data_IF_113550238650
#
_entry.id   IF_113550238650
#
_cell.length_a   1.000
_cell.length_b   1.000
_cell.length_c   1.000
_cell.angle_alpha   90.00
_cell.angle_beta   90.00
_cell.angle_gamma   90.00
#
_symmetry.space_group_name_H-M   'P 1'
#
loop_
_entity.id
_entity.type
_entity.pdbx_description
1 polymer ?
#
# COMPACT_ATOMS: atom_id res chain seq x y z
N UNK A 1 -35.04 -11.03 14.40
CA UNK A 1 -35.08 -11.36 15.44
C UNK A 1 -36.74 -11.96 16.05
N UNK A 2 -37.61 -10.93 16.13
CA UNK A 2 -39.08 -11.20 16.45
C UNK A 2 -39.82 -12.43 15.48
N UNK A 3 -39.79 -12.38 14.15
CA UNK A 3 -40.36 -13.38 13.50
C UNK A 3 -39.54 -14.52 13.52
N UNK A 4 -38.20 -14.74 14.00
CA UNK A 4 -37.65 -16.06 13.90
C UNK A 4 -37.06 -15.72 12.51
N UNK A 5 -36.77 -14.92 11.88
CA UNK A 5 -35.58 -14.20 10.76
C UNK A 5 -34.68 -14.69 10.99
N UNK A 6 -33.42 -15.06 10.00
CA UNK A 6 -32.16 -14.74 10.37
C UNK A 6 -31.23 -13.64 9.54
N UNK A 7 -30.44 -13.38 10.34
CA UNK A 7 -29.77 -11.39 10.18
C UNK A 7 -29.36 -11.82 8.29
N UNK A 8 -29.97 -10.54 7.78
CA UNK A 8 -29.54 -10.52 6.34
C UNK A 8 -28.97 -9.08 6.00
N UNK A 9 -27.77 -9.36 4.97
CA UNK A 9 -26.95 -8.44 4.48
C UNK A 9 -27.73 -7.35 3.98
N UNK A 10 -27.40 -6.17 3.68
CA UNK A 10 -28.07 -4.89 3.21
C UNK A 10 -28.16 -5.21 1.64
N UNK A 11 -29.40 -5.15 1.14
CA UNK A 11 -29.41 -5.15 -0.53
C UNK A 11 -29.13 -4.26 -1.45
N UNK A 12 -27.99 -4.49 -2.31
CA UNK A 12 -26.72 -3.71 -2.55
C UNK A 12 -27.96 -3.48 -4.00
N UNK A 13 -28.39 -3.93 -4.49
CA UNK A 13 -29.13 -3.49 -5.71
C UNK A 13 -30.27 -2.64 -5.71
N UNK A 14 -31.30 -3.30 -4.52
CA UNK A 14 -32.10 -2.55 -4.13
C UNK A 14 -31.96 -0.97 -3.51
N UNK A 15 -31.26 -1.10 -2.69
CA UNK A 15 -30.31 0.41 -2.47
C UNK A 15 -29.61 1.41 -3.71
N UNK A 16 -28.93 0.92 -4.63
CA UNK A 16 -28.70 1.50 -5.41
C UNK A 16 -29.58 1.84 -6.69
N UNK A 17 -30.70 0.99 -6.80
CA UNK A 17 -31.52 1.85 -7.48
C UNK A 17 -32.43 2.34 -7.19
N UNK A 18 -32.99 2.50 -5.28
CA UNK A 18 -33.53 3.75 -5.00
C UNK A 18 -33.01 4.70 -4.82
N UNK A 19 -31.59 4.86 -4.69
CA UNK A 19 -31.01 6.22 -4.72
C UNK A 19 -30.51 6.39 -6.42
N UNK A 20 -30.79 6.03 -7.29
CA UNK A 20 -30.65 5.99 -8.28
C UNK A 20 -31.84 6.73 -9.16
N UNK A 21 -32.78 6.74 -8.24
CA UNK A 21 -34.60 7.57 -8.29
C UNK A 21 -34.64 9.09 -7.24
N UNK A 22 -33.57 8.55 -6.47
CA UNK A 22 -33.48 9.98 -5.91
C UNK A 22 -33.94 9.51 -4.13
N UNK A 23 -33.88 8.93 -4.18
CA UNK A 23 -33.94 7.88 -2.38
C UNK A 23 -32.79 8.38 -1.94
N UNK A 24 -33.18 9.28 -0.42
CA UNK A 24 -31.85 9.96 -0.14
C UNK A 24 -32.06 9.26 1.51
N UNK A 25 -33.25 8.46 2.30
CA UNK A 25 -33.79 8.47 3.15
C UNK A 25 -33.71 7.22 3.48
N UNK A 26 -33.44 6.50 4.76
CA UNK A 26 -33.85 5.26 5.46
C UNK A 26 -35.09 4.78 5.17
N UNK A 27 -36.32 5.79 5.34
CA UNK A 27 -37.71 5.71 5.25
C UNK A 27 -38.13 5.18 4.17
N UNK A 28 -37.83 4.99 3.19
CA UNK A 28 -37.60 4.08 2.09
C UNK A 28 -37.49 2.25 2.31
N UNK A 29 -36.49 2.33 2.88
CA UNK A 29 -36.05 0.96 3.46
C UNK A 29 -37.26 0.43 4.69
N UNK A 30 -38.13 1.12 5.58
CA UNK A 30 -39.18 0.81 6.47
C UNK A 30 -39.91 0.50 5.38
N UNK A 31 -40.58 1.86 4.28
CA UNK A 31 -41.92 1.61 3.31
C UNK A 31 -41.88 0.43 3.03
N UNK A 32 -40.53 0.10 2.05
CA UNK A 32 -40.25 -1.29 1.65
C UNK A 32 -40.35 -2.08 1.92
N UNK A 33 -39.84 -2.25 3.69
CA UNK A 33 -40.22 -3.60 4.40
C UNK A 33 -42.01 -3.85 4.48
N UNK A 34 -42.56 -2.79 5.02
CA UNK A 34 -44.20 -2.80 5.24
C UNK A 34 -44.25 -3.40 4.03
N UNK A 35 -44.33 -2.78 2.95
CA UNK A 35 -45.05 -3.49 1.38
C UNK A 35 -45.00 -4.84 1.15
N UNK A 36 -43.80 -4.93 1.53
CA UNK A 36 -43.44 -6.24 1.22
C UNK A 36 -43.72 -7.47 2.06
N UNK A 37 -44.59 -7.15 3.55
CA UNK A 37 -45.08 -8.04 4.58
C UNK A 37 -46.53 -8.18 3.76
N UNK A 38 -47.19 -7.24 3.56
CA UNK A 38 -48.71 -6.72 2.86
C UNK A 38 -48.60 -7.23 1.84
N UNK A 39 -47.56 -7.65 0.77
CA UNK A 39 -47.92 -8.80 -0.01
C UNK A 39 -48.34 -9.96 -0.03
N UNK A 40 -47.27 -10.06 1.08
CA UNK A 40 -46.99 -11.55 1.51
C UNK A 40 -48.19 -12.18 2.26
N UNK A 41 -48.80 -11.53 2.89
CA UNK A 41 -50.00 -11.48 3.70
C UNK A 41 -51.38 -11.66 2.67
N UNK A 42 -51.33 -10.41 2.09
CA UNK A 42 -52.46 -10.57 1.28
C UNK A 42 -52.53 -10.86 -0.22
N UNK A 43 -51.22 -10.83 -1.13
CA UNK A 43 -51.13 -10.82 -2.06
C UNK A 43 -50.34 -11.79 -2.93
N UNK A 44 -50.30 -12.77 -2.19
CA UNK A 44 -49.67 -14.22 -1.92
C UNK A 44 -49.97 -14.91 -3.08
N UNK A 45 -51.71 -15.13 -2.98
CA UNK A 45 -52.32 -16.31 -3.91
C UNK A 45 -52.67 -15.36 -5.47
N UNK A 46 -52.00 -14.03 -5.72
CA UNK A 46 -51.97 -13.56 -7.29
C UNK A 46 -50.68 -14.07 -7.69
N UNK A 47 -49.15 -13.50 -6.57
CA UNK A 47 -48.24 -13.65 -7.00
C UNK A 47 -47.80 -14.79 -7.53
N UNK A 48 -48.71 -16.02 -7.63
CA UNK A 48 -47.90 -17.04 -7.81
C UNK A 48 -48.44 -16.97 -9.86
N UNK A 49 -48.91 -16.07 -10.13
CA UNK A 49 -49.54 -16.09 -11.52
C UNK A 49 -48.35 -15.37 -12.40
N UNK A 50 -47.53 -15.12 -12.05
CA UNK A 50 -46.14 -14.07 -12.28
C UNK A 50 -45.75 -14.86 -13.42
N UNK A 51 -45.41 -15.11 -14.13
CA UNK A 51 -44.47 -15.62 -15.22
C UNK A 51 -42.92 -15.65 -14.39
N UNK A 52 -42.33 -16.64 -14.68
CA UNK A 52 -41.01 -16.45 -14.17
C UNK A 52 -40.26 -16.26 -15.48
N UNK A 53 -40.45 -15.92 -16.77
CA UNK A 53 -39.88 -15.25 -17.78
C UNK A 53 -40.23 -13.79 -17.51
N UNK A 54 -41.03 -13.39 -16.80
CA UNK A 54 -40.76 -12.25 -16.64
C UNK A 54 -39.66 -11.15 -15.55
N UNK A 55 -40.19 -12.36 -14.47
CA UNK A 55 -38.73 -11.73 -13.28
C UNK A 55 -37.40 -12.59 -14.24
N UNK A 56 -37.09 -12.70 -14.99
CA UNK A 56 -36.33 -13.17 -15.68
C UNK A 56 -35.35 -11.80 -16.34
N UNK A 57 -36.18 -11.38 -17.63
CA UNK A 57 -36.68 -9.94 -17.85
C UNK A 57 -36.09 -8.86 -16.89
N UNK A 58 -36.88 -8.71 -15.95
CA UNK A 58 -36.55 -7.92 -14.87
C UNK A 58 -34.69 -7.71 -14.36
N UNK A 59 -34.69 -9.35 -14.09
CA UNK A 59 -33.29 -9.84 -13.71
C UNK A 59 -31.97 -8.77 -14.45
N UNK A 60 -32.47 -9.34 -15.93
CA UNK A 60 -31.30 -9.05 -16.83
C UNK A 60 -31.30 -7.31 -17.18
N UNK A 61 -32.50 -6.63 -16.98
CA UNK A 61 -32.43 -5.25 -17.10
C UNK A 61 -31.29 -4.64 -15.58
N UNK A 62 -31.95 -5.12 -14.54
CA UNK A 62 -31.10 -4.75 -13.49
C UNK A 62 -29.60 -5.20 -13.51
N UNK A 63 -29.55 -6.34 -14.16
CA UNK A 63 -28.44 -6.72 -14.11
C UNK A 63 -27.59 -6.06 -15.37
N UNK A 64 -28.03 -5.28 -16.12
CA UNK A 64 -27.14 -4.29 -17.57
C UNK A 64 -27.29 -3.09 -16.61
N UNK A 65 -27.89 -2.36 -16.02
CA UNK A 65 -28.04 -1.46 -15.33
C UNK A 65 -27.06 -1.20 -14.10
N UNK A 66 -26.56 -2.16 -13.73
CA UNK A 66 -25.42 -2.52 -12.43
C UNK A 66 -24.66 -2.59 -13.02
N UNK A 67 -24.42 -3.27 -14.26
CA UNK A 67 -22.96 -3.53 -14.82
C UNK A 67 -21.75 -2.80 -14.84
N UNK A 68 -22.17 -1.34 -14.34
CA UNK A 68 -21.41 -0.29 -14.57
C UNK A 68 -20.15 -0.24 -15.62
N UNK A 69 -20.59 -0.84 -16.89
CA UNK A 69 -19.65 -0.87 -18.06
C UNK A 69 -18.76 0.27 -18.72
N UNK A 70 -19.25 1.52 -17.90
CA UNK A 70 -18.25 2.59 -18.19
C UNK A 70 -17.05 2.49 -17.38
N UNK A 71 -16.95 2.39 -16.21
CA UNK A 71 -16.47 2.00 -15.39
C UNK A 71 -15.19 1.00 -15.34
N UNK A 72 -16.22 0.47 -15.99
CA UNK A 72 -15.38 -1.07 -16.38
C UNK A 72 -14.55 -0.95 -17.68
N UNK A 73 -14.86 -0.74 -19.03
CA UNK A 73 -14.25 0.01 -19.94
C UNK A 73 -13.09 0.94 -19.55
N UNK A 74 -12.90 2.27 -18.44
CA UNK A 74 -12.10 3.02 -18.12
C UNK A 74 -11.16 2.09 -17.17
N UNK A 75 -11.18 1.39 -15.98
CA UNK A 75 -10.48 0.47 -15.36
C UNK A 75 -9.70 -0.63 -16.45
N UNK A 76 -10.05 -0.52 -17.51
CA UNK A 76 -9.41 -1.98 -18.76
C UNK A 76 -8.15 -1.13 -19.28
N UNK A 77 -8.13 0.33 -19.56
CA UNK A 77 -7.36 1.28 -19.46
C UNK A 77 -6.54 1.87 -18.67
N UNK A 78 -6.45 1.32 -17.25
CA UNK A 78 -5.44 1.38 -16.47
C UNK A 78 -4.23 0.68 -16.56
N UNK A 79 -3.27 0.31 -14.99
CA UNK A 79 -2.30 -0.25 -15.16
C UNK A 79 -2.47 -1.86 -15.57
N UNK A 80 -1.25 -2.62 -15.71
CA UNK A 80 -1.73 -4.00 -16.77
C UNK A 80 -2.15 -4.90 -15.32
N UNK A 81 -1.34 -4.66 -14.22
CA UNK A 81 -1.84 -5.48 -12.83
C UNK A 81 -2.82 -4.92 -12.24
N UNK A 82 -3.51 -3.94 -12.51
CA UNK A 82 -4.72 -3.70 -12.12
C UNK A 82 -5.89 -4.30 -12.86
N UNK A 83 -5.75 -4.08 -14.29
CA UNK A 83 -6.76 -5.32 -15.20
C UNK A 83 -6.43 -6.61 -15.02
N UNK A 84 -5.30 -7.11 -15.05
CA UNK A 84 -5.23 -8.68 -14.19
C UNK A 84 -5.80 -8.90 -13.06
N UNK A 85 -5.71 -8.03 -11.82
CA UNK A 85 -6.71 -8.13 -10.84
C UNK A 85 -8.17 -8.33 -11.41
N UNK A 86 -8.90 -7.08 -12.01
CA UNK A 86 -10.11 -7.24 -12.39
C UNK A 86 -10.45 -8.20 -13.07
N UNK A 87 -9.93 -8.57 -14.28
CA UNK A 87 -9.91 -9.88 -15.05
C UNK A 87 -10.11 -11.15 -14.15
N UNK A 88 -9.07 -11.66 -13.74
CA UNK A 88 -8.81 -12.60 -12.74
C UNK A 88 -10.07 -12.85 -11.83
N UNK A 89 -10.06 -11.47 -10.84
CA UNK A 89 -11.56 -11.69 -9.98
C UNK A 89 -12.68 -11.55 -10.84
N UNK A 90 -13.19 -11.25 -11.59
CA UNK A 90 -14.47 -11.53 -12.83
C UNK A 90 -14.80 -13.09 -13.32
N UNK A 91 -13.34 -13.64 -13.80
CA UNK A 91 -14.03 -14.75 -14.38
C UNK A 91 -13.99 -15.78 -13.41
N UNK A 92 -13.36 -15.47 -11.94
CA UNK A 92 -13.82 -16.54 -10.81
C UNK A 92 -15.01 -16.17 -10.28
N UNK A 93 -15.70 -14.85 -10.29
CA UNK A 93 -16.44 -14.69 -9.86
C UNK A 93 -17.96 -15.44 -10.97
N UNK A 94 -17.67 -15.47 -11.41
CA UNK A 94 -18.50 -16.44 -12.95
C UNK A 94 -18.26 -17.99 -13.11
N UNK A 95 -17.21 -18.16 -12.39
CA UNK A 95 -16.79 -19.33 -12.74
C UNK A 95 -17.14 -20.44 -11.52
N UNK A 96 -17.01 -20.20 -10.43
CA UNK A 96 -16.86 -20.29 -9.07
C UNK A 96 -18.06 -19.36 -8.26
N UNK A 97 -18.17 -18.59 -7.44
CA UNK A 97 -18.21 -17.82 -6.69
C UNK A 97 -18.03 -16.48 -6.07
N UNK A 98 -19.03 -15.82 -5.80
CA UNK A 98 -18.18 -14.43 -5.09
C UNK A 98 -17.16 -14.62 -4.07
N UNK A 99 -17.51 -15.42 -3.10
CA UNK A 99 -16.79 -15.58 -1.84
C UNK A 99 -15.17 -15.89 -2.55
N UNK A 100 -14.72 -16.88 -3.06
CA UNK A 100 -13.45 -17.32 -3.68
C UNK A 100 -13.14 -16.00 -4.76
N UNK A 101 -13.82 -15.16 -5.24
CA UNK A 101 -13.30 -14.50 -6.15
C UNK A 101 -12.88 -12.99 -5.30
N UNK A 102 -13.41 -12.64 -4.33
CA UNK A 102 -13.28 -12.04 -3.27
C UNK A 102 -11.85 -12.63 -2.42
N UNK A 103 -11.76 -13.65 -1.69
CA UNK A 103 -10.42 -13.80 -1.33
C UNK A 103 -9.33 -13.82 -2.05
N UNK A 104 -9.32 -14.72 -3.50
CA UNK A 104 -8.65 -14.56 -4.32
C UNK A 104 -7.94 -13.25 -5.01
N UNK A 105 -9.12 -12.38 -5.50
CA UNK A 105 -8.93 -10.95 -5.78
C UNK A 105 -7.91 -10.43 -4.91
N UNK A 106 -9.08 -10.23 -3.32
CA UNK A 106 -7.81 -9.31 -2.45
C UNK A 106 -6.51 -10.07 -2.48
N UNK A 107 -5.78 -11.68 -2.63
CA UNK A 107 -4.82 -11.97 -2.18
C UNK A 107 -3.92 -11.64 -3.42
N UNK A 108 -4.34 -11.46 -5.14
CA UNK A 108 -3.35 -11.16 -5.88
C UNK A 108 -3.53 -9.70 -5.87
N UNK A 109 -4.37 -8.64 -5.29
CA UNK A 109 -3.92 -7.27 -5.28
C UNK A 109 -2.95 -6.99 -4.03
N UNK A 110 -2.81 -7.55 -3.10
CA UNK A 110 -2.24 -7.29 -2.02
C UNK A 110 -0.79 -7.50 -2.53
N UNK A 111 -0.22 -8.97 -3.40
CA UNK A 111 1.09 -9.39 -3.97
C UNK A 111 0.98 -8.77 -5.11
N UNK A 112 0.18 -7.79 -5.92
CA UNK A 112 0.56 -6.92 -6.80
C UNK A 112 0.96 -5.41 -6.52
N UNK A 113 0.19 -5.07 -4.65
CA UNK A 113 0.32 -3.77 -4.10
C UNK A 113 1.95 -3.76 -3.24
N UNK A 114 2.16 -5.09 -3.54
CA UNK A 114 3.21 -4.62 -2.26
C UNK A 114 4.44 -5.02 -3.57
N UNK A 115 4.77 -5.70 -4.80
CA UNK A 115 5.29 -5.72 -5.87
C UNK A 115 5.79 -4.21 -6.17
N UNK A 116 4.14 -3.17 -6.52
CA UNK A 116 4.18 -1.96 -6.54
C UNK A 116 5.11 -1.13 -5.89
N UNK A 117 5.20 -1.25 -4.01
CA UNK A 117 5.74 -0.59 -3.21
C UNK A 117 7.58 -0.66 -3.24
N UNK A 118 7.27 -1.45 -3.71
CA UNK A 118 8.68 -2.27 -3.99
C UNK A 118 9.66 -1.97 -5.28
N UNK A 119 9.04 -1.60 -5.93
CA UNK A 119 9.83 -0.72 -7.27
C UNK A 119 9.87 0.88 -7.33
N UNK A 120 8.84 1.50 -6.09
CA UNK A 120 8.61 2.97 -5.55
C UNK A 120 10.08 2.82 -4.92
N UNK A 121 10.69 2.45 -4.22
CA UNK A 121 11.80 2.10 -3.17
C UNK A 121 12.92 2.44 -3.89
N UNK A 122 14.10 3.24 -4.27
CA UNK A 122 14.89 3.57 -5.10
C UNK A 122 16.46 3.42 -3.96
N UNK A 123 17.59 3.03 -4.04
CA UNK A 123 18.55 3.26 -3.43
C UNK A 123 19.59 3.61 -4.33
N UNK A 124 19.77 5.07 -3.90
CA UNK A 124 20.79 5.53 -4.69
C UNK A 124 22.18 5.95 -4.42
N UNK A 125 23.54 5.95 -4.60
CA UNK A 125 24.77 6.24 -3.79
C UNK A 125 25.33 7.77 -4.51
N UNK A 126 25.59 8.38 -3.92
CA UNK A 126 26.14 9.44 -4.34
C UNK A 126 27.90 9.39 -3.42
N UNK A 127 29.04 9.45 -4.66
CA UNK A 127 30.22 9.03 -4.72
C UNK A 127 30.59 10.67 -4.52
N UNK A 128 30.10 11.74 -5.27
CA UNK A 128 30.75 12.85 -5.63
C UNK A 128 30.20 14.00 -5.47
N UNK A 129 29.25 14.82 -5.79
CA UNK A 129 28.44 15.61 -4.96
C UNK A 129 26.61 15.02 -4.58
N UNK A 130 26.37 15.66 -3.88
CA UNK A 130 24.92 16.07 -3.12
C UNK A 130 24.31 16.88 -3.45
N UNK A 131 23.05 17.23 -4.10
CA UNK A 131 22.55 18.03 -5.34
C UNK A 131 21.65 18.03 -4.09
N UNK A 132 21.48 19.58 -3.62
CA UNK A 132 20.60 20.22 -3.17
C UNK A 132 18.91 19.78 -3.84
N UNK A 133 18.15 19.32 -2.92
CA UNK A 133 16.64 19.08 -2.88
C UNK A 133 15.80 19.99 -3.37
N UNK A 134 14.59 20.31 -4.43
CA UNK A 134 14.04 21.16 -4.36
C UNK A 134 12.83 21.32 -3.55
N UNK A 135 12.76 20.09 -3.07
CA UNK A 135 11.51 20.62 -2.18
C UNK A 135 11.89 20.19 -0.18
N UNK A 136 12.04 21.44 0.20
CA UNK A 136 11.63 22.05 1.41
C UNK A 136 12.47 21.43 2.87
N UNK A 137 14.10 21.56 2.51
CA UNK A 137 14.73 21.41 3.17
C UNK A 137 14.95 23.01 4.60
N UNK A 138 14.13 23.24 5.28
CA UNK A 138 13.83 24.25 6.16
C UNK A 138 15.74 24.60 6.91
N UNK A 139 16.35 23.60 6.60
CA UNK A 139 17.95 24.16 7.38
C UNK A 139 18.99 23.68 6.33
N UNK A 140 18.83 23.88 5.19
CA UNK A 140 19.59 24.27 4.64
C UNK A 140 19.83 26.06 3.83
N UNK A 141 20.58 26.69 4.75
CA UNK A 141 20.68 27.75 4.23
C UNK A 141 21.11 28.53 2.77
N UNK A 142 21.79 27.26 2.46
CA UNK A 142 22.07 27.34 0.57
C UNK A 142 22.23 26.58 -0.40
N UNK A 143 21.92 26.91 -1.28
CA UNK A 143 21.96 26.40 -2.69
C UNK A 143 23.06 25.47 -2.88
N UNK A 144 24.36 25.20 -1.98
CA UNK A 144 25.23 25.10 -2.43
C UNK A 144 25.40 23.34 -2.20
N UNK A 145 25.50 22.83 -3.51
CA UNK A 145 26.38 21.00 -3.54
C UNK A 145 27.44 21.02 -2.59
N UNK A 146 27.00 20.00 -2.26
CA UNK A 146 28.01 19.49 -0.87
C UNK A 146 28.74 18.42 -1.30
N UNK A 147 29.92 18.79 -1.57
CA UNK A 147 31.18 17.68 -2.13
C UNK A 147 31.65 16.36 -0.81
N UNK A 148 31.30 15.28 -1.45
CA UNK A 148 31.83 14.53 -0.54
C UNK A 148 32.85 14.10 -0.69
N UNK A 149 33.61 13.86 0.99
CA UNK A 149 34.95 14.12 1.21
C UNK A 149 35.94 12.68 0.32
N UNK A 150 36.66 12.18 0.05
CA UNK A 150 37.71 11.02 -0.66
C UNK A 150 37.23 9.59 0.81
N UNK A 151 36.65 9.11 0.31
CA UNK A 151 37.01 7.83 0.94
C UNK A 151 35.76 7.60 1.64
N UNK A 152 34.28 8.43 1.46
CA UNK A 152 33.25 8.27 2.00
C UNK A 152 31.83 8.24 0.72
N UNK A 153 31.31 7.00 1.11
CA UNK A 153 30.45 7.04 0.34
C UNK A 153 28.71 7.25 0.82
N UNK A 154 27.99 8.02 0.43
CA UNK A 154 26.54 8.09 0.92
C UNK A 154 25.27 7.28 0.12
N UNK A 155 24.46 6.76 0.67
CA UNK A 155 23.56 5.80 0.14
C UNK A 155 22.12 6.22 1.04
N UNK A 156 21.59 7.24 -0.02
CA UNK A 156 20.49 7.62 0.18
C UNK A 156 19.39 6.85 -0.56
N UNK A 157 18.30 6.45 1.20
CA UNK A 157 16.90 5.21 0.55
C UNK A 157 15.98 5.96 0.30
N UNK A 158 15.57 6.31 -0.71
CA UNK A 158 13.91 6.82 -0.94
C UNK A 158 13.08 6.21 -1.09
N UNK A 159 11.74 5.83 0.25
CA UNK A 159 11.14 5.07 0.04
C UNK A 159 10.98 3.96 1.41
N UNK A 160 10.28 3.20 2.02
CA UNK A 160 10.26 2.53 3.13
C UNK A 160 11.36 1.50 3.31
N UNK A 161 11.68 1.30 4.04
CA UNK A 161 12.74 0.04 4.24
C UNK A 161 12.65 -1.01 4.95
N UNK A 162 12.65 -2.21 3.94
CA UNK A 162 11.16 -3.26 4.51
C UNK A 162 12.33 -4.09 3.64
N UNK A 163 11.72 -5.60 3.98
CA UNK A 163 11.85 -7.23 3.68
C UNK A 163 12.58 -6.93 2.02
N UNK A 164 11.56 -5.98 0.97
CA UNK A 164 11.97 -6.26 -0.51
C UNK A 164 13.19 -5.18 -0.66
N UNK A 165 13.56 -4.30 0.15
CA UNK A 165 14.81 -3.71 -0.79
C UNK A 165 15.86 -4.07 0.44
N UNK A 166 15.78 -4.83 1.23
CA UNK A 166 17.06 -4.69 2.19
C UNK A 166 17.82 -5.51 0.72
N UNK A 167 17.53 -6.59 0.47
CA UNK A 167 18.36 -7.26 -0.51
C UNK A 167 18.81 -6.51 -1.61
N UNK A 168 18.23 -5.54 -2.10
CA UNK A 168 18.71 -4.66 -3.18
C UNK A 168 19.56 -4.05 -2.79
N UNK A 169 19.88 -3.32 -1.64
CA UNK A 169 20.65 -2.54 -0.43
C UNK A 169 22.17 -3.26 -0.83
N UNK A 170 21.91 -4.59 -0.23
CA UNK A 170 23.05 -5.45 -0.23
C UNK A 170 23.67 -5.64 -1.51
N UNK A 171 22.73 -6.15 -2.65
CA UNK A 171 23.67 -5.93 -3.99
C UNK A 171 24.28 -4.31 -4.86
N UNK A 172 23.59 -3.48 -4.02
CA UNK A 172 23.97 -2.04 -4.72
C UNK A 172 25.70 -1.90 -3.91
N UNK A 173 25.60 -2.42 -3.18
CA UNK A 173 27.20 -2.36 -1.70
C UNK A 173 27.87 -3.24 -2.46
N UNK A 174 27.73 -4.68 -2.93
CA UNK A 174 28.60 -5.48 -3.80
C UNK A 174 29.30 -5.09 -5.08
N UNK A 175 28.10 -4.30 -5.57
CA UNK A 175 28.56 -3.75 -7.25
C UNK A 175 29.59 -2.95 -7.24
N UNK A 176 30.02 -1.86 -5.70
CA UNK A 176 30.73 -0.78 -5.92
C UNK A 176 32.46 -1.44 -5.68
N UNK A 177 32.59 -2.38 -5.74
CA UNK A 177 33.83 -2.91 -5.11
C UNK A 177 34.87 -2.37 -3.89
N UNK A 178 35.16 -1.28 -3.81
CA UNK A 178 36.04 -0.29 -3.42
C UNK A 178 35.01 -0.12 -1.56
N UNK A 179 36.33 -0.18 -0.50
CA UNK A 179 36.05 -0.28 0.60
C UNK A 179 35.78 1.01 1.06
N UNK A 180 35.13 2.21 1.31
CA UNK A 180 35.41 3.32 1.92
C UNK A 180 35.37 2.87 3.74
N UNK A 181 35.83 4.44 3.94
CA UNK A 181 36.86 4.32 5.30
C UNK A 181 35.06 4.52 6.49
N UNK A 182 34.34 5.77 5.53
CA UNK A 182 33.13 5.73 6.19
C UNK A 182 31.94 5.35 5.27
N UNK A 183 30.55 4.85 5.30
CA UNK A 183 29.49 4.77 4.92
C UNK A 183 28.33 5.66 5.48
N UNK A 184 28.03 6.36 4.62
CA UNK A 184 26.26 7.61 5.45
C UNK A 184 25.76 6.67 4.80
N UNK A 185 24.64 6.29 5.79
CA UNK A 185 22.65 6.20 5.39
C UNK A 185 22.39 7.18 5.61
N UNK A 186 21.41 7.77 4.63
CA UNK A 186 21.03 8.81 4.45
C UNK A 186 18.89 8.14 4.62
N UNK A 187 18.45 8.56 5.61
CA UNK A 187 16.81 7.86 5.67
C UNK A 187 16.24 8.99 6.03
N UNK A 188 16.20 10.00 5.43
CA UNK A 188 15.76 11.66 5.16
C UNK A 188 14.00 11.08 5.14
N UNK A 189 14.15 10.87 3.84
CA UNK A 189 13.14 10.27 2.62
C UNK A 189 12.54 8.65 3.19
N UNK A 190 12.64 8.01 4.26
CA UNK A 190 12.27 6.58 5.18
C UNK A 190 11.33 6.77 5.72
N UNK A 191 9.69 6.67 5.40
CA UNK A 191 8.68 6.72 6.48
C UNK A 191 8.61 5.83 7.36
N UNK A 192 8.95 4.41 7.44
CA UNK A 192 9.52 3.38 8.44
C UNK A 192 10.04 2.74 7.67
N UNK A 193 10.37 1.57 9.04
CA UNK A 193 11.22 0.49 8.92
C UNK A 193 10.65 -0.99 9.56
N UNK A 194 10.45 -2.13 8.99
CA UNK A 194 10.05 -3.02 9.89
C UNK A 194 11.21 -3.74 10.05
N UNK A 195 10.55 -4.84 11.21
CA UNK A 195 11.51 -5.53 11.66
C UNK A 195 12.86 -6.38 10.97
N UNK A 196 12.58 -6.16 9.47
CA UNK A 196 13.62 -7.42 8.81
C UNK A 196 14.36 -6.13 8.09
N UNK A 197 14.31 -5.11 7.39
CA UNK A 197 14.45 -3.62 7.56
C UNK A 197 15.89 -3.25 8.98
N UNK A 198 15.63 -2.95 9.69
CA UNK A 198 16.42 -3.14 11.08
C UNK A 198 17.31 -4.57 11.40
N UNK A 199 16.96 -5.68 11.20
CA UNK A 199 17.44 -6.86 10.90
C UNK A 199 19.07 -6.81 9.80
N UNK A 200 18.34 -6.27 8.83
CA UNK A 200 19.51 -6.18 7.53
C UNK A 200 20.07 -4.99 7.91
N UNK A 201 19.88 -3.63 8.41
CA UNK A 201 20.79 -2.65 8.61
C UNK A 201 21.71 -2.78 9.91
N UNK A 202 21.24 -3.90 11.11
CA UNK A 202 22.02 -4.15 11.76
C UNK A 202 23.60 -5.33 11.26
N UNK A 203 22.80 -5.96 10.73
CA UNK A 203 23.65 -7.48 9.47
C UNK A 203 24.82 -6.14 8.92
N UNK A 204 24.36 -4.93 8.28
CA UNK A 204 25.36 -4.45 7.48
C UNK A 204 26.22 -3.34 8.42
N UNK A 205 25.81 -3.17 9.99
CA UNK A 205 26.58 -2.80 10.67
C UNK A 205 28.02 -3.33 10.95
N UNK A 206 27.54 -4.41 11.54
CA UNK A 206 28.19 -5.77 11.82
C UNK A 206 29.53 -6.32 10.72
N UNK A 207 29.11 -6.23 9.43
CA UNK A 207 29.63 -6.57 8.16
C UNK A 207 30.74 -5.19 8.18
N UNK A 208 30.26 -4.15 8.17
CA UNK A 208 31.08 -2.79 8.35
C UNK A 208 32.49 -3.11 9.04
N UNK A 209 31.83 -3.21 10.29
CA UNK A 209 32.92 -2.94 11.69
C UNK A 209 33.69 -3.77 11.47
N UNK A 210 33.48 -5.07 11.39
CA UNK A 210 34.47 -6.39 10.47
C UNK A 210 35.54 -6.08 9.46
N UNK A 211 34.64 -5.02 8.52
CA UNK A 211 35.37 -4.34 7.56
C UNK A 211 36.75 -3.12 7.86
N UNK A 212 36.21 -2.87 8.92
CA UNK A 212 37.05 -1.25 9.66
C UNK A 212 36.14 0.00 9.12
N UNK A 213 35.30 -0.14 8.66
CA UNK A 213 33.95 0.46 7.57
C UNK A 213 33.62 1.62 9.10
N UNK A 214 33.13 2.74 9.02
CA UNK A 214 32.29 3.26 10.01
C UNK A 214 30.98 3.66 9.34
N UNK A 215 30.05 3.18 9.92
CA UNK A 215 28.01 3.54 9.88
C UNK A 215 27.86 4.96 10.23
N UNK A 216 27.39 5.69 9.63
CA UNK A 216 26.31 7.10 10.14
C UNK A 216 25.12 7.28 9.52
N UNK A 217 24.01 7.08 10.44
CA UNK A 217 23.47 7.38 9.56
C UNK A 217 22.39 8.58 9.99
N UNK A 218 21.60 9.12 8.70
CA UNK A 218 21.50 10.95 8.91
C UNK A 218 20.14 10.89 8.43
N UNK A 219 19.30 11.22 9.15
CA UNK A 219 18.38 12.07 9.23
C UNK A 219 17.15 11.16 9.40
N UNK A 220 17.78 10.71 10.54
CA UNK A 220 16.20 9.63 10.58
C UNK A 220 15.13 10.08 11.41
N UNK A 221 14.22 9.96 10.91
CA UNK A 221 12.74 10.83 11.58
C UNK A 221 12.16 9.90 13.01
N UNK A 222 11.21 10.16 13.68
CA UNK A 222 11.22 10.18 14.67
C UNK A 222 10.15 8.59 14.55
N UNK A 223 9.50 8.27 13.92
CA UNK A 223 8.93 6.77 13.52
C UNK A 223 10.19 5.95 13.30
N UNK A 224 11.34 5.91 12.24
CA UNK A 224 11.99 5.35 12.50
C UNK A 224 12.93 5.20 13.53
N UNK A 225 13.34 6.43 14.09
CA UNK A 225 14.00 6.00 15.85
C UNK A 225 13.81 5.55 17.12
N UNK A 226 11.95 5.49 17.17
CA UNK A 226 11.29 4.93 17.64
C UNK A 226 11.79 3.47 17.67
N UNK A 227 11.62 2.58 16.21
CA UNK A 227 11.51 1.19 15.79
C UNK A 227 13.16 1.13 16.21
N UNK A 228 13.75 1.74 15.35
CA UNK A 228 14.86 1.28 15.85
C UNK A 228 15.84 1.18 17.60
N UNK A 229 15.24 2.01 18.30
CA UNK A 229 15.37 2.22 19.84
C UNK A 229 14.81 1.33 20.71
N UNK A 230 13.41 0.77 19.99
CA UNK A 230 12.55 -0.36 20.73
C UNK A 230 13.61 -1.86 19.96
N UNK A 231 14.21 -1.80 19.13
CA UNK A 231 14.71 -3.13 18.24
C UNK A 231 15.72 -3.10 18.84
N UNK A 232 16.54 -2.42 19.99
CA UNK A 232 17.58 -2.36 20.76
C UNK A 232 19.09 -1.78 19.55
N UNK A 233 18.93 -1.39 18.35
CA UNK A 233 20.00 -1.38 17.49
C UNK A 233 21.24 -0.51 18.01
N UNK A 234 20.62 0.95 19.10
CA UNK A 234 22.05 1.57 19.59
C UNK A 234 22.37 0.84 20.12
N UNK A 235 22.65 -0.48 20.21
CA UNK A 235 23.49 -0.90 21.07
C UNK A 235 24.62 -1.34 20.31
N UNK A 236 24.18 -1.11 19.08
CA UNK A 236 25.27 -1.89 17.96
C UNK A 236 26.15 -0.65 16.99
N UNK A 237 25.23 0.46 17.19
CA UNK A 237 25.86 1.45 16.54
C UNK A 237 25.71 3.43 17.66
N UNK A 238 26.54 3.54 18.27
CA UNK A 238 26.76 4.32 18.94
C UNK A 238 25.59 5.46 18.66
N UNK A 239 24.89 5.98 19.85
CA UNK A 239 24.02 7.25 19.44
C UNK A 239 24.65 8.68 18.93
N UNK A 240 26.12 8.75 19.07
CA UNK A 240 26.77 9.90 18.67
C UNK A 240 27.16 9.70 16.92
N UNK A 241 26.58 8.55 16.01
CA UNK A 241 26.88 7.92 14.86
C UNK A 241 25.57 8.43 13.85
N UNK A 242 24.75 8.87 15.37
CA UNK A 242 22.89 8.92 14.40
C UNK A 242 23.06 10.84 14.46
N UNK A 243 22.99 11.04 13.09
CA UNK A 243 23.08 12.52 12.81
C UNK A 243 21.94 13.43 12.18
N UNK A 244 21.51 14.35 12.74
CA UNK A 244 20.20 15.09 12.24
C UNK A 244 19.86 15.34 10.87
N UNK A 245 21.67 15.69 10.50
CA UNK A 245 21.30 16.09 9.02
C UNK A 245 22.79 15.59 8.58
N UNK A 246 22.78 15.58 7.11
CA UNK A 246 23.95 15.01 6.51
C UNK A 246 25.36 16.16 6.50
N UNK A 247 25.28 17.13 6.88
CA UNK A 247 26.38 18.24 7.27
C UNK A 247 26.55 17.72 8.42
N UNK A 248 26.02 17.17 9.72
CA UNK A 248 26.13 16.72 11.06
C UNK A 248 27.25 15.49 10.24
N UNK A 249 26.53 14.83 9.86
CA UNK A 249 27.33 13.21 9.84
C UNK A 249 28.55 13.31 8.67
N UNK A 250 29.04 14.35 7.58
CA UNK A 250 29.82 14.50 6.84
C UNK A 250 31.27 14.96 7.57
N UNK A 251 30.78 16.52 8.58
CA UNK A 251 32.08 16.62 9.83
C UNK A 251 32.47 16.02 10.86
N UNK A 252 32.00 14.18 10.55
CA UNK A 252 32.79 13.04 12.00
C UNK A 252 33.06 12.22 11.38
#
# INVERSE_FOLDING_TARGET
PLFGGIPATGAIARTMTNINNGGSTPVAGIVHSVVLLLILLLLMPLAQYIPMACLAGVLVVVSYNMSGWRSFRELLKGSKSDVAVLLITFFLTVIFDLTIAIEMGLLIACVSFIGRVMKTTEISVIKDEIKPCEETDLYMDSEETIAVPDGVEVYEINGPYFFGIATQFEEVMAELGDKPLVRIIRMRRVPFIDSTGVNNLSSLCRMSHKEGIRIVLSGVNENVHATLHNSGFYSLLNEENICPHINAALKR
#
